data_IF_675633208745
#
_entry.id   IF_675633208745
#
_cell.length_a   1.000
_cell.length_b   1.000
_cell.length_c   1.000
_cell.angle_alpha   90.00
_cell.angle_beta   90.00
_cell.angle_gamma   90.00
#
_symmetry.space_group_name_H-M   'P 1'
#
loop_
_entity.id
_entity.type
_entity.pdbx_description
1 polymer ?
#
# COMPACT_ATOMS: atom_id res chain seq x y z
N UNK A 1 -5.98 -50.16 -16.48
CA UNK A 1 -6.74 -49.52 -15.46
C UNK A 1 -5.66 -48.36 -13.93
N UNK A 2 -5.11 -47.70 -15.02
CA UNK A 2 -4.19 -46.72 -14.34
C UNK A 2 -4.22 -45.03 -14.03
N UNK A 3 -4.54 -44.67 -15.66
CA UNK A 3 -4.85 -43.33 -16.10
C UNK A 3 -6.16 -42.93 -15.63
N UNK A 4 -6.96 -43.51 -15.23
CA UNK A 4 -8.35 -43.04 -14.61
C UNK A 4 -8.15 -42.14 -13.34
N UNK A 5 -7.28 -43.11 -12.47
CA UNK A 5 -7.14 -43.00 -11.04
C UNK A 5 -6.56 -41.55 -10.95
N UNK A 6 -5.08 -41.52 -12.07
CA UNK A 6 -4.41 -40.42 -11.66
C UNK A 6 -5.28 -39.17 -12.30
N UNK A 7 -6.24 -39.18 -13.30
CA UNK A 7 -6.86 -37.74 -13.72
C UNK A 7 -8.00 -37.20 -12.63
N UNK A 8 -8.85 -38.48 -11.90
CA UNK A 8 -9.56 -38.17 -10.71
C UNK A 8 -8.47 -37.09 -9.28
N UNK A 9 -7.53 -37.85 -9.46
CA UNK A 9 -6.45 -37.11 -8.05
C UNK A 9 -6.35 -36.03 -8.52
N UNK A 10 -5.68 -35.52 -9.62
CA UNK A 10 -5.20 -34.26 -10.60
C UNK A 10 -6.80 -33.04 -10.26
N UNK A 11 -7.89 -33.63 -10.76
CA UNK A 11 -9.07 -33.10 -10.98
C UNK A 11 -9.40 -32.53 -8.94
N UNK A 12 -9.70 -33.81 -8.13
CA UNK A 12 -9.86 -33.56 -6.66
C UNK A 12 -8.57 -32.50 -6.22
N UNK A 13 -7.49 -32.53 -6.35
CA UNK A 13 -6.50 -31.44 -6.13
C UNK A 13 -6.47 -30.26 -6.40
N UNK A 14 -7.03 -30.27 -7.99
CA UNK A 14 -7.50 -29.04 -8.70
C UNK A 14 -8.66 -27.97 -8.22
N UNK A 15 -10.05 -29.03 -7.61
CA UNK A 15 -11.25 -28.91 -7.00
C UNK A 15 -11.00 -28.52 -5.40
N UNK A 16 -9.94 -29.12 -4.68
CA UNK A 16 -9.39 -28.62 -3.41
C UNK A 16 -8.61 -27.30 -2.95
N UNK A 17 -7.66 -26.99 -4.31
CA UNK A 17 -7.43 -25.78 -4.41
C UNK A 17 -8.28 -24.47 -4.89
N UNK A 18 -9.10 -24.64 -5.62
CA UNK A 18 -10.63 -23.87 -6.07
C UNK A 18 -11.74 -24.10 -4.51
N UNK A 19 -11.66 -24.58 -4.09
CA UNK A 19 -12.68 -24.85 -2.68
C UNK A 19 -12.22 -23.97 -1.41
N UNK A 20 -10.80 -23.66 -1.19
CA UNK A 20 -10.12 -22.85 -0.36
C UNK A 20 -10.41 -21.50 -0.13
N UNK A 21 -10.67 -20.96 -1.61
CA UNK A 21 -10.78 -19.46 -1.55
C UNK A 21 -12.77 -19.48 -1.45
N UNK A 22 -12.96 -19.00 -0.32
CA UNK A 22 -14.74 -18.99 -0.12
C UNK A 22 -14.97 -17.61 -0.68
N UNK A 23 -15.89 -17.46 -1.95
CA UNK A 23 -16.04 -15.91 -2.62
C UNK A 23 -16.54 -14.92 -1.69
N UNK A 24 -16.63 -15.34 -0.50
CA UNK A 24 -17.06 -14.14 0.35
C UNK A 24 -15.65 -13.34 1.32
N UNK A 25 -14.96 -14.27 1.18
CA UNK A 25 -13.50 -14.02 1.71
C UNK A 25 -13.05 -12.83 0.80
N UNK A 26 -12.64 -13.02 -0.39
CA UNK A 26 -12.30 -12.05 -1.59
C UNK A 26 -12.92 -11.17 -1.62
N UNK A 27 -14.25 -10.63 -1.59
CA UNK A 27 -14.90 -9.64 -1.32
C UNK A 27 -14.27 -8.83 -0.06
N UNK A 28 -15.02 -9.61 1.33
CA UNK A 28 -14.13 -9.03 2.14
C UNK A 28 -12.79 -8.55 2.74
N UNK A 29 -12.04 -9.29 2.03
CA UNK A 29 -10.50 -9.03 1.82
C UNK A 29 -10.27 -7.31 0.97
N UNK A 30 -10.97 -7.32 -0.14
CA UNK A 30 -10.93 -5.94 -0.90
C UNK A 30 -11.26 -5.14 -0.81
N UNK A 31 -12.58 -4.79 0.32
CA UNK A 31 -13.32 -4.08 1.19
C UNK A 31 -12.51 -3.46 2.44
N UNK A 32 -11.43 -4.46 2.91
CA UNK A 32 -10.22 -4.27 4.04
C UNK A 32 -9.19 -3.31 2.99
N UNK A 33 -8.67 -3.76 2.43
CA UNK A 33 -7.66 -3.07 1.48
C UNK A 33 -8.21 -1.96 1.34
N UNK A 34 -9.58 -1.84 0.29
CA UNK A 34 -9.86 -0.55 -0.05
C UNK A 34 -10.62 0.73 0.89
N UNK A 35 -10.89 -0.09 2.31
CA UNK A 35 -10.88 0.96 3.64
C UNK A 35 -9.20 1.34 3.97
N UNK A 36 -8.40 0.58 4.25
CA UNK A 36 -6.88 1.20 4.32
C UNK A 36 -6.29 2.44 3.07
N UNK A 37 -6.52 2.41 2.12
CA UNK A 37 -6.12 3.11 0.43
C UNK A 37 -7.19 4.69 0.97
N UNK A 38 -8.40 4.42 1.27
CA UNK A 38 -9.10 5.29 1.60
C UNK A 38 -8.76 6.33 2.46
N UNK A 39 -8.38 5.73 3.97
CA UNK A 39 -7.87 5.89 4.98
C UNK A 39 -6.32 7.04 4.19
N UNK A 40 -5.61 6.55 4.04
CA UNK A 40 -4.01 6.84 3.39
C UNK A 40 -4.19 8.10 2.46
N UNK A 41 -5.08 7.51 1.74
CA UNK A 41 -5.24 8.56 0.01
C UNK A 41 -5.29 10.06 0.51
N UNK A 42 -4.16 11.05 0.03
CA UNK A 42 -4.64 12.47 0.29
C UNK A 42 -3.54 13.39 0.66
N UNK A 43 -3.08 14.16 0.81
CA UNK A 43 -2.11 15.16 1.15
C UNK A 43 -1.78 15.12 2.51
N UNK A 44 -0.68 15.70 2.41
CA UNK A 44 0.09 15.49 4.27
C UNK A 44 1.14 16.40 4.09
N UNK A 45 1.16 17.45 5.23
CA UNK A 45 1.80 18.55 5.82
C UNK A 45 2.85 17.96 6.71
N UNK A 46 3.65 18.63 6.75
CA UNK A 46 3.98 19.02 8.25
C UNK A 46 3.47 19.86 9.33
N UNK A 47 3.50 19.66 10.27
CA UNK A 47 2.77 19.91 11.56
C UNK A 47 3.18 21.46 12.03
N UNK A 48 4.31 22.31 11.53
CA UNK A 48 4.90 23.22 11.59
C UNK A 48 4.21 24.49 11.40
N UNK A 49 4.50 25.81 12.14
CA UNK A 49 4.01 26.99 11.63
C UNK A 49 3.89 27.42 10.49
N UNK A 50 5.05 26.52 9.40
CA UNK A 50 4.94 27.11 7.74
C UNK A 50 4.82 25.47 7.28
N UNK A 51 3.34 25.03 7.04
CA UNK A 51 3.22 23.50 6.90
C UNK A 51 3.97 22.97 5.35
N UNK A 52 4.72 22.68 4.87
CA UNK A 52 5.33 21.98 3.66
C UNK A 52 4.37 20.55 3.33
N UNK A 53 4.25 21.07 2.30
CA UNK A 53 3.22 19.47 1.61
C UNK A 53 4.83 18.41 1.43
N UNK A 54 4.50 17.47 2.39
CA UNK A 54 5.32 16.44 2.63
C UNK A 54 5.48 15.17 1.89
N UNK A 55 3.97 15.00 1.75
CA UNK A 55 3.76 13.93 1.10
C UNK A 55 2.46 13.68 0.45
N UNK A 56 2.42 13.05 -0.62
CA UNK A 56 1.18 12.74 -1.56
C UNK A 56 1.16 11.17 -1.73
N UNK A 57 -0.40 10.93 -1.52
CA UNK A 57 -0.76 9.60 -1.23
C UNK A 57 -2.19 9.44 -2.58
N UNK A 58 -1.82 9.32 -3.51
CA UNK A 58 -2.95 8.77 -4.66
C UNK A 58 -3.77 7.21 -4.91
N UNK A 59 -4.64 7.18 -4.98
CA UNK A 59 -5.18 6.01 -5.54
C UNK A 59 -4.60 6.16 -6.73
N UNK A 60 -4.26 4.96 -7.51
CA UNK A 60 -3.50 5.25 -8.98
C UNK A 60 -4.10 3.36 -9.83
N UNK A 61 -4.60 3.23 -10.80
CA UNK A 61 -4.43 2.17 -11.54
C UNK A 61 -3.13 1.85 -12.49
N UNK A 62 -2.71 1.18 -12.28
CA UNK A 62 -1.22 0.51 -12.22
C UNK A 62 -1.48 -1.01 -13.76
N UNK A 63 -1.67 -0.81 -14.67
CA UNK A 63 -2.62 -1.95 -15.26
C UNK A 63 -1.57 -3.49 -15.40
N UNK A 64 -0.16 -2.68 -15.16
CA UNK A 64 0.78 -3.72 -14.72
C UNK A 64 0.29 -4.88 -13.40
N UNK A 65 -0.47 -4.54 -12.49
CA UNK A 65 -0.22 -5.27 -11.39
C UNK A 65 -2.21 -5.32 -10.99
N UNK A 66 -2.37 -5.27 -11.86
CA UNK A 66 -3.89 -5.86 -12.09
C UNK A 66 -4.70 -7.40 -11.70
N UNK A 67 -5.14 -7.83 -10.51
CA UNK A 67 -6.19 -7.01 -9.83
C UNK A 67 -5.66 -6.62 -8.21
N UNK A 68 -4.31 -6.25 -8.36
CA UNK A 68 -3.86 -5.81 -7.21
C UNK A 68 -3.90 -4.49 -7.07
N UNK A 69 -4.44 -3.66 -5.74
CA UNK A 69 -4.96 -2.10 -5.39
C UNK A 69 -3.43 -1.87 -5.56
N UNK A 70 -3.42 -0.38 -6.00
CA UNK A 70 -2.29 0.26 -6.24
C UNK A 70 -2.36 1.81 -6.21
N UNK A 71 -1.41 2.22 -5.26
CA UNK A 71 -1.10 3.51 -5.17
C UNK A 71 0.37 4.15 -5.33
N UNK A 72 0.07 5.70 -5.54
CA UNK A 72 1.42 6.44 -5.50
C UNK A 72 1.67 7.33 -4.76
N UNK A 73 2.94 6.57 -4.26
CA UNK A 73 3.52 7.80 -3.37
C UNK A 73 4.56 8.62 -3.94
N UNK A 74 4.13 9.98 -3.32
CA UNK A 74 5.30 11.19 -3.22
C UNK A 74 5.88 11.60 -2.19
N UNK A 75 7.33 11.42 -2.00
CA UNK A 75 8.05 12.29 -0.58
C UNK A 75 8.68 13.48 -0.78
N UNK A 76 8.53 14.19 -0.46
CA UNK A 76 9.04 16.09 -1.47
C UNK A 76 9.88 16.22 0.38
N UNK A 77 10.20 15.57 1.62
CA UNK A 77 10.31 15.97 2.58
C UNK A 77 12.26 16.36 2.20
N UNK A 78 12.51 15.39 1.55
CA UNK A 78 14.15 15.54 1.51
C UNK A 78 15.01 15.15 0.21
N UNK A 79 16.10 15.79 -0.62
CA UNK A 79 16.21 16.62 -1.72
C UNK A 79 15.62 16.62 -2.97
N UNK A 80 15.44 17.18 -3.64
CA UNK A 80 14.77 17.13 -5.12
C UNK A 80 16.16 16.17 -5.91
N UNK A 81 15.76 15.37 -6.63
CA UNK A 81 14.10 15.20 -7.19
C UNK A 81 13.68 14.46 -5.92
N UNK A 82 11.73 14.81 -6.04
CA UNK A 82 11.15 14.00 -4.96
C UNK A 82 11.65 12.41 -5.66
N UNK A 83 10.85 11.98 -3.92
CA UNK A 83 11.00 10.47 -3.93
C UNK A 83 9.51 9.88 -4.58
N UNK A 84 9.55 8.98 -5.08
CA UNK A 84 8.46 8.46 -5.66
C UNK A 84 8.34 6.99 -5.85
N UNK A 85 7.31 6.30 -5.33
CA UNK A 85 6.67 5.10 -5.57
C UNK A 85 5.69 4.44 -5.71
N UNK A 86 5.41 3.37 -6.19
CA UNK A 86 4.20 2.55 -6.95
C UNK A 86 3.87 1.95 -5.57
N UNK A 87 2.98 2.44 -4.52
CA UNK A 87 3.23 1.36 -3.53
C UNK A 87 1.72 0.14 -3.86
N UNK A 88 2.23 -1.14 -4.32
CA UNK A 88 1.27 -2.42 -4.24
C UNK A 88 0.82 -3.14 -3.04
N UNK A 89 -0.60 -2.98 -3.10
CA UNK A 89 -1.34 -3.51 -1.67
C UNK A 89 -1.55 -4.69 -2.19
N UNK A 90 -1.37 -5.99 -1.12
CA UNK A 90 -1.65 -7.39 -1.18
C UNK A 90 -2.85 -7.77 0.45
N UNK A 91 -3.18 -9.16 0.57
CA UNK A 91 -3.60 -9.49 1.59
C UNK A 91 -2.87 -10.61 1.68
N UNK A 92 -2.05 -11.06 2.62
CA UNK A 92 -1.02 -11.86 3.11
C UNK A 92 -2.44 -12.89 4.16
N UNK A 93 -1.71 -14.64 3.59
CA UNK A 93 -2.44 -15.75 4.21
C UNK A 93 -2.27 -15.86 6.02
N UNK A 94 -1.91 -14.69 6.37
CA UNK A 94 -1.67 -14.62 7.99
C UNK A 94 -2.64 -13.16 8.19
N UNK A 95 -3.25 -12.78 7.45
CA UNK A 95 -4.56 -11.47 7.80
C UNK A 95 -3.81 -10.33 8.04
N UNK A 96 -2.57 -10.36 7.22
CA UNK A 96 -1.85 -9.03 7.63
C UNK A 96 -1.68 -7.77 6.14
N UNK A 97 -1.84 -6.45 6.11
CA UNK A 97 -1.82 -6.14 4.91
C UNK A 97 -0.42 -6.25 4.23
N UNK A 98 -0.05 -6.04 3.31
CA UNK A 98 1.09 -6.38 2.27
C UNK A 98 1.54 -5.22 1.97
N UNK A 99 2.38 -4.18 1.68
CA UNK A 99 2.62 -3.53 0.83
C UNK A 99 3.84 -3.62 -0.14
N UNK A 100 4.44 -3.97 -1.17
CA UNK A 100 5.92 -4.20 -1.61
C UNK A 100 5.80 -2.64 -2.55
N UNK A 101 6.43 -1.66 -2.13
CA UNK A 101 6.98 -0.90 -3.14
C UNK A 101 7.77 -1.01 -4.31
N UNK A 102 7.10 -0.31 -5.51
CA UNK A 102 7.84 -0.27 -6.71
C UNK A 102 8.47 1.38 -7.13
N UNK A 103 9.78 1.22 -7.70
CA UNK A 103 10.04 1.72 -8.26
C UNK A 103 10.11 1.69 -9.75
N UNK A 104 9.74 2.72 -10.42
CA UNK A 104 9.68 3.18 -11.83
C UNK A 104 10.53 3.82 -12.87
N UNK A 105 10.70 3.97 -14.23
CA UNK A 105 11.63 5.25 -14.62
C UNK A 105 10.48 6.03 -15.25
N UNK A 106 11.20 7.25 -14.24
CA UNK A 106 10.59 8.87 -14.15
C UNK A 106 11.59 9.68 -14.53
N UNK A 107 11.23 10.78 -15.38
CA UNK A 107 12.06 11.83 -14.78
C UNK A 107 12.27 12.54 -13.82
N UNK A 108 13.40 12.98 -12.87
CA UNK A 108 13.65 13.52 -11.95
C UNK A 108 13.35 14.87 -11.84
N UNK A 109 13.52 15.69 -13.32
CA UNK A 109 13.53 17.02 -13.17
C UNK A 109 11.85 17.56 -13.13
N UNK A 110 10.99 16.68 -13.42
CA UNK A 110 9.46 16.72 -12.92
C UNK A 110 9.57 17.19 -11.86
N UNK A 111 8.19 18.43 -11.99
CA UNK A 111 7.49 18.81 -10.40
C UNK A 111 6.45 18.52 -9.98
N UNK A 112 6.19 17.47 -11.51
CA UNK A 112 5.03 16.94 -10.98
C UNK A 112 5.06 15.33 -12.06
N UNK A 113 3.97 14.32 -11.50
CA UNK A 113 4.30 13.30 -12.09
C UNK A 113 2.68 12.97 -13.12
N UNK A 114 2.85 12.91 -14.32
CA UNK A 114 1.55 12.57 -14.49
C UNK A 114 1.26 10.81 -14.38
N UNK A 115 0.19 10.72 -13.86
CA UNK A 115 -0.21 9.40 -13.44
C UNK A 115 -0.56 8.69 -14.38
N UNK A 116 -0.92 9.02 -15.61
CA UNK A 116 -1.66 8.18 -15.95
C UNK A 116 -0.18 7.43 -17.28
N UNK A 117 0.99 7.40 -16.87
CA UNK A 117 1.90 7.06 -17.27
C UNK A 117 2.04 4.91 -16.22
N UNK A 118 1.49 4.99 -15.37
CA UNK A 118 0.72 3.83 -14.64
C UNK A 118 0.05 2.93 -15.77
N UNK A 119 -0.60 3.29 -16.32
CA UNK A 119 -1.77 2.63 -17.96
C UNK A 119 -0.64 2.01 -18.85
N UNK A 120 0.53 2.60 -19.03
CA UNK A 120 1.73 2.43 -20.12
C UNK A 120 2.98 1.46 -19.73
N UNK A 121 3.26 1.87 -18.68
CA UNK A 121 4.25 0.47 -18.27
C UNK A 121 3.78 -0.63 -17.74
N UNK A 122 4.63 -1.26 -18.20
CA UNK A 122 4.75 -2.97 -18.44
C UNK A 122 5.51 -3.60 -17.13
N UNK A 123 5.13 -4.66 -16.29
CA UNK A 123 5.87 -5.43 -15.20
C UNK A 123 7.36 -5.24 -15.25
N UNK A 124 8.09 -5.39 -16.29
CA UNK A 124 9.29 -5.20 -16.38
C UNK A 124 9.84 -4.10 -16.45
N UNK A 125 9.11 -2.84 -16.36
CA UNK A 125 9.75 -1.37 -16.20
C UNK A 125 9.45 -1.19 -14.70
N UNK A 126 8.89 -2.01 -13.56
CA UNK A 126 8.92 -1.90 -12.17
C UNK A 126 10.29 -2.76 -11.63
N UNK A 127 10.79 -2.24 -10.63
CA UNK A 127 11.88 -3.32 -9.57
C UNK A 127 11.17 -2.53 -7.90
N UNK A 128 11.58 -3.80 -7.66
CA UNK A 128 11.41 -3.71 -5.89
C UNK A 128 12.60 -4.06 -5.57
N UNK A 129 13.16 -4.01 -4.12
CA UNK A 129 14.25 -4.57 -3.06
C UNK A 129 13.73 -6.39 -2.86
N UNK A 130 13.94 -6.52 -2.78
CA UNK A 130 13.45 -8.23 -2.62
C UNK A 130 13.75 -7.86 -0.79
N UNK A 131 12.38 -8.58 -0.38
CA UNK A 131 12.02 -8.77 1.10
C UNK A 131 11.76 -7.10 1.85
N UNK A 132 11.75 -6.25 1.15
CA UNK A 132 11.19 -4.49 1.64
C UNK A 132 9.77 -4.96 1.51
N UNK A 133 8.65 -5.31 1.73
CA UNK A 133 7.22 -5.56 1.97
C UNK A 133 7.45 -4.88 3.33
N UNK A 134 6.09 -3.75 3.09
CA UNK A 134 6.13 -3.48 4.92
C UNK A 134 4.77 -4.13 4.88
N UNK A 135 4.53 -4.19 6.28
CA UNK A 135 3.56 -4.77 7.02
C UNK A 135 2.93 -4.39 7.63
N UNK A 136 1.39 -4.77 7.05
CA UNK A 136 0.29 -3.43 8.26
C UNK A 136 -0.03 -4.46 9.16
N UNK A 137 -0.39 -3.62 10.33
CA UNK A 137 -1.72 -4.44 11.29
C UNK A 137 -2.71 -3.27 11.60
N UNK A 138 -3.77 -3.99 11.38
CA UNK A 138 -5.12 -3.36 11.71
C UNK A 138 -5.40 -3.62 13.49
N UNK A 139 -5.41 -2.69 14.25
CA UNK A 139 -6.12 -3.19 15.62
C UNK A 139 -7.53 -2.03 15.39
N UNK A 140 -8.58 -2.40 15.43
CA UNK A 140 -9.78 -1.78 15.26
C UNK A 140 -9.75 -0.77 14.08
N UNK A 141 -9.66 0.29 14.15
CA UNK A 141 -9.46 1.19 13.13
C UNK A 141 -8.67 1.99 13.26
N UNK A 142 -7.23 1.44 13.71
CA UNK A 142 -5.67 1.84 13.74
C UNK A 142 -4.96 0.74 12.85
N UNK A 143 -4.08 1.31 12.06
CA UNK A 143 -3.32 0.89 10.75
C UNK A 143 -1.83 0.69 11.64
N UNK A 144 -1.53 0.34 11.88
CA UNK A 144 0.71 -0.07 12.12
C UNK A 144 1.25 -0.58 11.36
N UNK A 145 2.00 0.13 10.87
CA UNK A 145 3.07 -0.03 9.80
C UNK A 145 4.01 -0.69 10.50
N UNK A 146 4.81 -1.63 10.02
CA UNK A 146 6.17 -2.03 10.25
C UNK A 146 6.64 -1.80 8.82
N UNK A 147 7.80 -1.32 8.76
CA UNK A 147 8.96 -1.24 7.77
C UNK A 147 10.31 -2.22 8.31
N UNK A 148 10.21 -3.47 7.44
CA UNK A 148 11.73 -4.32 7.92
C UNK A 148 12.87 -3.56 7.51
N UNK A 149 13.85 -4.08 7.94
CA UNK A 149 15.27 -3.82 6.98
C UNK A 149 15.48 -4.70 6.44
N UNK A 150 16.02 -3.89 4.95
CA UNK A 150 15.72 -4.52 4.04
C UNK A 150 16.97 -3.33 2.69
N UNK A 151 17.36 -4.55 2.24
CA UNK A 151 18.51 -3.77 1.10
C UNK A 151 19.48 -2.65 1.55
N UNK A 152 19.53 -1.75 1.44
CA UNK A 152 20.54 -0.37 1.58
C UNK A 152 19.53 0.39 2.78
N UNK A 153 18.16 -0.20 2.53
CA UNK A 153 17.53 0.87 3.77
C UNK A 153 17.65 0.49 5.20
N UNK A 154 18.52 1.01 6.02
CA UNK A 154 18.55 1.09 7.12
C UNK A 154 17.79 1.52 8.07
N UNK A 155 16.65 1.83 8.17
CA UNK A 155 15.62 3.02 8.82
C UNK A 155 14.62 2.13 9.29
N UNK A 156 14.49 1.64 10.45
CA UNK A 156 13.48 1.12 10.83
C UNK A 156 12.52 2.28 10.92
N UNK A 157 11.42 2.17 10.22
CA UNK A 157 10.51 2.94 10.12
C UNK A 157 8.75 2.08 10.70
N UNK A 158 8.28 3.41 11.80
CA UNK A 158 6.68 2.75 12.66
C UNK A 158 5.97 3.94 12.01
N UNK A 159 4.97 3.69 11.67
CA UNK A 159 3.25 4.28 11.41
C UNK A 159 2.28 4.30 12.16
N UNK A 160 1.53 4.98 12.29
CA UNK A 160 0.06 4.89 12.51
C UNK A 160 -0.84 5.73 11.73
N UNK A 161 -2.23 5.22 11.59
CA UNK A 161 -3.03 6.42 10.49
C UNK A 161 -4.56 5.06 10.98
N UNK A 162 -5.11 6.67 11.27
CA UNK A 162 -6.51 6.28 11.93
C UNK A 162 -7.41 7.17 11.52
N UNK A 163 -8.72 7.28 11.33
CA UNK A 163 -9.65 8.24 10.63
C UNK A 163 -9.57 9.78 11.87
N UNK A 164 -9.70 9.31 13.19
CA UNK A 164 -9.63 10.61 13.87
C UNK A 164 -8.65 11.21 14.12
N UNK A 165 -7.30 10.39 14.02
CA UNK A 165 -6.21 11.02 13.99
C UNK A 165 -5.66 11.81 12.57
N UNK A 166 -6.32 12.97 12.57
CA UNK A 166 -5.15 13.98 11.30
C UNK A 166 -3.99 13.63 10.80
N UNK A 167 -3.52 13.31 12.06
CA UNK A 167 -1.72 12.87 11.64
C UNK A 167 -1.70 11.15 11.63
N UNK A 168 -0.46 11.26 10.36
CA UNK A 168 0.41 10.08 10.13
C UNK A 168 1.65 10.53 11.03
N UNK A 169 2.15 9.48 12.47
CA UNK A 169 2.92 9.52 13.38
C UNK A 169 4.00 8.92 12.03
N UNK A 170 5.24 9.04 12.10
CA UNK A 170 6.85 8.17 11.45
C UNK A 170 7.29 8.76 12.54
N UNK A 171 7.90 7.94 12.43
CA UNK A 171 9.54 7.22 13.61
C UNK A 171 10.64 6.73 12.79
N UNK A 172 12.09 7.90 13.05
CA UNK A 172 12.93 7.55 11.87
C UNK A 172 14.04 6.61 12.79
N UNK A 173 14.77 5.61 12.96
CA UNK A 173 15.28 5.31 13.56
C UNK A 173 16.20 3.94 13.36
N UNK A 174 17.13 3.99 13.26
CA UNK A 174 18.22 2.92 12.94
C UNK A 174 18.32 1.47 14.02
N UNK A 175 18.39 2.28 15.80
CA UNK A 175 18.39 1.29 16.59
C UNK A 175 16.72 1.68 17.23
N UNK A 176 16.09 0.43 17.82
CA UNK A 176 14.95 0.53 18.85
C UNK A 176 15.05 1.63 19.59
N UNK A 177 16.26 2.51 19.98
CA UNK A 177 16.15 3.74 21.32
C UNK A 177 15.15 4.17 21.23
N UNK A 178 14.45 3.86 21.87
CA UNK A 178 12.87 4.66 22.21
C UNK A 178 13.69 5.98 22.53
N UNK A 179 14.29 6.44 23.24
CA UNK A 179 15.24 7.71 23.96
C UNK A 179 14.97 8.88 22.64
N UNK A 180 15.75 8.21 21.42
CA UNK A 180 16.21 8.82 20.59
C UNK A 180 14.92 9.09 19.58
N UNK A 181 13.59 8.70 19.71
CA UNK A 181 12.85 8.21 18.30
C UNK A 181 11.77 9.87 18.71
N UNK A 182 12.19 10.60 17.63
CA UNK A 182 11.54 12.04 17.20
C UNK A 182 10.42 11.67 16.63
N UNK A 183 9.16 11.59 16.90
CA UNK A 183 7.79 11.47 15.95
C UNK A 183 7.59 12.73 15.05
N UNK A 184 7.68 12.26 14.07
CA UNK A 184 6.87 13.13 12.79
C UNK A 184 5.77 13.33 12.57
N UNK A 185 4.94 14.22 13.08
CA UNK A 185 3.20 14.26 13.08
C UNK A 185 3.14 14.69 11.20
N UNK A 186 2.64 14.34 10.48
CA UNK A 186 2.16 15.01 9.21
C UNK A 186 0.82 14.82 9.69
N UNK A 187 0.10 16.43 9.18
CA UNK A 187 -1.52 16.39 8.87
C UNK A 187 -2.10 16.28 7.48
N UNK A 188 -2.75 15.00 7.34
CA UNK A 188 -3.61 15.11 6.28
C UNK A 188 -4.74 16.37 6.21
N UNK A 189 -4.61 16.79 4.97
CA UNK A 189 -5.50 18.32 5.09
C UNK A 189 -6.67 18.03 3.92
N UNK A 190 -6.92 16.97 3.11
CA UNK A 190 -7.79 16.75 2.04
C UNK A 190 -7.29 15.07 1.79
N UNK A 191 -8.68 14.50 1.98
CA UNK A 191 -8.81 13.26 1.50
C UNK A 191 -8.91 12.79 0.44
N UNK A 192 -8.53 12.25 -0.57
CA UNK A 192 -8.51 11.60 -1.96
C UNK A 192 -9.54 10.46 -2.09
N UNK A 193 -10.59 10.66 -3.34
CA UNK A 193 -11.68 9.35 -3.37
C UNK A 193 -11.02 8.65 -3.89
N UNK A 194 -11.51 7.29 -3.45
CA UNK A 194 -11.03 5.78 -4.03
C UNK A 194 -11.15 6.17 -5.64
N UNK A 195 -10.57 5.31 -6.82
CA UNK A 195 -10.85 5.05 -8.37
C UNK A 195 -12.09 4.36 -8.18
N UNK A 196 -13.18 4.83 -9.34
CA UNK A 196 -14.02 3.90 -9.57
C UNK A 196 -13.78 2.35 -9.96
N UNK A 197 -12.50 1.80 -10.32
CA UNK A 197 -11.83 0.57 -10.62
C UNK A 197 -11.45 -0.01 -10.22
N UNK A 198 -11.11 0.29 -8.37
CA UNK A 198 -10.72 0.05 -7.29
C UNK A 198 -12.25 -0.72 -7.00
N UNK A 199 -13.37 0.02 -6.82
CA UNK A 199 -14.29 -0.48 -6.21
C UNK A 199 -15.33 -1.87 -6.88
N UNK A 200 -14.42 -2.24 -8.41
CA UNK A 200 -15.42 -3.17 -8.89
C UNK A 200 -15.16 -4.63 -8.30
N UNK A 201 -16.10 -5.17 -7.74
CA UNK A 201 -16.71 -6.48 -7.68
C UNK A 201 -16.85 -6.50 -6.01
N UNK A 202 -17.07 -4.72 -5.24
CA UNK A 202 -17.09 -4.86 -3.83
C UNK A 202 -18.68 -4.25 -3.88
N UNK A 203 -19.45 -4.81 -2.80
CA UNK A 203 -21.09 -4.17 -3.32
C UNK A 203 -21.71 -2.82 -2.48
N UNK A 204 -20.76 -3.23 -1.16
CA UNK A 204 -21.34 -2.13 -0.47
C UNK A 204 -19.84 -1.83 0.12
N UNK A 205 -19.07 -0.47 -0.20
CA UNK A 205 -18.15 0.21 0.48
C UNK A 205 -18.24 1.10 1.40
N UNK A 206 -18.02 1.34 2.65
CA UNK A 206 -18.49 2.15 3.21
C UNK A 206 -17.05 2.50 3.71
N UNK A 207 -16.72 3.96 3.53
CA UNK A 207 -15.85 4.42 3.64
C UNK A 207 -15.43 4.52 5.50
N UNK A 208 -14.62 3.95 6.03
CA UNK A 208 -14.31 4.50 7.77
C UNK A 208 -14.33 5.62 8.06
N UNK A 209 -14.16 7.05 7.62
CA UNK A 209 -14.06 8.24 7.73
C UNK A 209 -14.82 8.98 7.13
N UNK A 210 -16.40 8.57 6.80
CA UNK A 210 -17.17 9.42 5.99
C UNK A 210 -17.79 9.99 7.39
#
# INVERSE_FOLDING_TARGET
MHFVNCLIIVLLLALSQLSLESPNDEGDNRARLLRFVSLIAGFYYDGKENPLLTKTVLPVQANAFYPSLTMYLEDNERPKPPFRQLLVLRERPDGYIAITPYFFPYDNNDTGIDVSIFQKLQRSDYWTYPKCELVITEIEDIYMFNWPFCGDIKTNFMAIAACDLKGYLTYKNLEPNITTIFPVLLYKTERLPLLPSMLEGVQHFEDPCA
#
